data_IF_331327420330
#
_entry.id   IF_331327420330
#
_cell.length_a   1.000
_cell.length_b   1.000
_cell.length_c   1.000
_cell.angle_alpha   90.00
_cell.angle_beta   90.00
_cell.angle_gamma   90.00
#
_symmetry.space_group_name_H-M   'P 1'
#
loop_
_entity.id
_entity.type
_entity.pdbx_description
1 polymer ?
#
# COMPACT_ATOMS: atom_id res chain seq x y z
N UNK A 1 -0.74 16.37 2.64
CA UNK A 1 0.39 15.62 3.32
C UNK A 1 -0.04 14.64 4.12
N UNK A 2 1.17 13.68 3.59
CA UNK A 2 0.40 12.34 4.16
C UNK A 2 -0.11 12.71 6.01
N UNK A 3 -0.65 11.59 6.74
CA UNK A 3 -1.14 11.95 7.80
C UNK A 3 0.09 12.03 8.45
N UNK A 4 0.71 12.97 9.67
CA UNK A 4 1.61 12.88 10.68
C UNK A 4 1.69 11.24 11.54
N UNK A 5 0.86 10.66 11.49
CA UNK A 5 0.66 9.58 11.66
C UNK A 5 1.35 8.01 10.65
N UNK A 6 0.94 8.28 9.58
CA UNK A 6 1.74 7.40 8.82
C UNK A 6 2.94 7.77 8.52
N UNK A 7 3.51 8.70 8.43
CA UNK A 7 5.35 9.30 8.58
C UNK A 7 5.36 8.39 9.39
N UNK A 8 5.09 8.63 11.07
CA UNK A 8 5.38 8.55 12.09
C UNK A 8 5.41 7.12 12.21
N UNK A 9 4.61 5.73 11.91
CA UNK A 9 4.38 4.71 11.79
C UNK A 9 5.61 3.92 10.60
N UNK A 10 5.74 4.90 9.24
CA UNK A 10 7.05 4.49 8.70
C UNK A 10 8.26 4.98 9.56
N UNK A 11 8.48 5.66 10.28
CA UNK A 11 9.69 5.94 10.56
C UNK A 11 9.87 5.42 11.98
N UNK A 12 9.04 5.24 12.61
CA UNK A 12 9.13 4.28 13.69
C UNK A 12 9.53 2.57 13.25
N UNK A 13 9.59 2.22 12.22
CA UNK A 13 9.56 0.95 11.39
C UNK A 13 8.11 0.36 12.12
N UNK A 14 7.64 0.87 12.34
CA UNK A 14 5.45 -0.05 12.60
C UNK A 14 5.09 -0.34 11.02
N UNK A 15 5.60 0.14 10.07
CA UNK A 15 5.00 -0.33 8.48
C UNK A 15 6.33 -0.04 8.10
N UNK A 16 6.88 -0.98 7.21
CA UNK A 16 7.79 -1.42 6.42
C UNK A 16 7.48 -0.60 4.98
N UNK A 17 8.23 0.39 4.59
CA UNK A 17 8.09 0.85 3.21
C UNK A 17 9.04 0.47 2.09
N UNK A 18 8.18 0.72 1.27
CA UNK A 18 8.64 -0.44 0.08
C UNK A 18 9.47 0.96 -1.12
N UNK A 19 10.28 0.67 -1.45
CA UNK A 19 10.90 1.56 -2.96
C UNK A 19 10.48 0.48 -4.15
N UNK A 20 9.70 1.13 -5.02
CA UNK A 20 8.74 1.25 -5.88
C UNK A 20 9.77 0.98 -7.21
N UNK A 21 11.00 1.23 -7.05
CA UNK A 21 11.89 0.35 -8.40
C UNK A 21 12.28 -0.83 -8.11
N UNK A 22 12.11 -1.34 -6.99
CA UNK A 22 11.96 -2.84 -6.77
C UNK A 22 10.54 -3.34 -7.09
N UNK A 23 9.92 -3.04 -8.16
CA UNK A 23 8.55 -3.49 -8.47
C UNK A 23 8.49 -3.61 -9.76
N UNK A 24 8.28 -5.17 -10.31
CA UNK A 24 8.37 -5.76 -11.80
C UNK A 24 7.42 -6.39 -11.54
N UNK A 25 7.00 -6.39 -13.67
CA UNK A 25 5.88 -7.14 -13.82
C UNK A 25 4.69 -6.75 -13.12
N UNK A 26 4.20 -5.64 -13.52
CA UNK A 26 3.39 -5.29 -12.96
C UNK A 26 1.86 -5.56 -14.04
N UNK A 27 0.97 -6.29 -13.15
CA UNK A 27 -0.10 -6.86 -13.91
C UNK A 27 -0.96 -6.75 -13.56
N UNK A 28 -2.23 -5.67 -14.28
CA UNK A 28 -3.63 -5.49 -13.75
C UNK A 28 -3.99 -6.53 -13.05
N UNK A 29 -5.07 -6.58 -12.08
CA UNK A 29 -5.67 -7.75 -11.88
C UNK A 29 -7.61 -7.00 -11.61
N UNK A 30 -7.69 -5.88 -11.03
CA UNK A 30 -8.82 -5.76 -11.16
C UNK A 30 -9.31 -4.24 -10.21
N UNK A 31 -10.23 -3.32 -10.66
CA UNK A 31 -10.49 -1.94 -10.22
C UNK A 31 -12.15 -1.77 -9.79
N UNK A 32 -11.74 -1.23 -8.18
CA UNK A 32 -13.16 -1.39 -7.47
C UNK A 32 -13.81 0.23 -7.48
N UNK A 33 -14.24 0.57 -6.35
CA UNK A 33 -14.71 1.94 -6.05
C UNK A 33 -13.57 2.25 -5.37
N UNK A 34 -12.69 1.73 -4.16
CA UNK A 34 -11.67 2.27 -3.42
C UNK A 34 -10.51 2.12 -4.19
N UNK A 35 -10.16 1.66 -5.39
CA UNK A 35 -9.02 1.78 -6.13
C UNK A 35 -8.47 0.70 -7.20
N UNK A 36 -7.22 0.31 -7.51
CA UNK A 36 -7.13 -0.96 -8.28
C UNK A 36 -5.61 -1.16 -8.02
N UNK A 37 -6.11 -2.69 -8.42
CA UNK A 37 -5.45 -3.67 -7.59
C UNK A 37 -4.42 -4.24 -8.47
N UNK A 38 -3.04 -4.63 -8.94
CA UNK A 38 -2.11 -4.97 -9.51
C UNK A 38 -1.57 -6.56 -9.06
N UNK A 39 -0.74 -7.16 -9.32
CA UNK A 39 0.50 -8.13 -9.30
C UNK A 39 1.66 -7.74 -9.54
N UNK A 40 2.35 -7.90 -8.40
CA UNK A 40 4.03 -7.08 -8.45
C UNK A 40 4.72 -8.33 -8.44
N UNK A 41 5.90 -8.39 -8.72
CA UNK A 41 7.15 -8.99 -8.83
C UNK A 41 7.79 -8.39 -8.09
N UNK A 42 8.44 -8.69 -6.39
CA UNK A 42 9.40 -7.65 -5.78
C UNK A 42 10.62 -8.55 -5.90
N UNK A 43 11.55 -7.77 -6.02
CA UNK A 43 13.14 -8.43 -5.89
C UNK A 43 13.26 -9.66 -6.85
N UNK A 44 12.15 -10.38 -7.84
CA UNK A 44 12.36 -11.08 -8.55
C UNK A 44 12.13 -12.71 -7.61
N UNK A 45 11.52 -12.20 -6.27
CA UNK A 45 11.67 -13.44 -5.14
C UNK A 45 10.26 -13.54 -4.21
N UNK A 46 9.50 -12.77 -4.99
CA UNK A 46 7.83 -12.87 -4.37
C UNK A 46 7.15 -11.72 -4.85
N UNK A 47 5.98 -12.52 -5.05
CA UNK A 47 4.66 -11.87 -5.63
C UNK A 47 3.45 -11.29 -4.32
N UNK A 48 3.32 -9.93 -4.39
CA UNK A 48 2.51 -9.46 -4.30
C UNK A 48 1.57 -8.97 -4.71
N UNK A 49 0.26 -8.23 -3.96
CA UNK A 49 -1.18 -7.67 -4.00
C UNK A 49 -0.92 -5.97 -4.55
N UNK A 50 -0.34 -4.65 -4.97
CA UNK A 50 -0.52 -3.73 -4.83
C UNK A 50 -1.92 -3.27 -5.54
N UNK A 51 -2.49 -2.69 -4.01
CA UNK A 51 -3.65 -1.91 -4.15
C UNK A 51 -3.05 -0.80 -4.11
N UNK A 52 -3.60 0.50 -5.35
CA UNK A 52 -3.27 1.71 -5.50
C UNK A 52 -4.68 2.54 -5.10
N UNK A 53 -4.59 3.63 -4.32
CA UNK A 53 -5.95 4.31 -4.02
C UNK A 53 -6.43 5.53 -5.21
N UNK A 54 -7.48 5.87 -5.14
CA UNK A 54 -7.77 6.85 -6.73
C UNK A 54 -7.17 8.38 -5.59
N UNK A 55 -6.54 9.34 -6.33
CA UNK A 55 -5.62 9.97 -6.15
C UNK A 55 -6.90 11.18 -5.72
N UNK A 56 -7.64 11.47 -5.11
CA UNK A 56 -8.73 12.38 -4.34
C UNK A 56 -8.15 12.63 -3.27
N UNK A 57 -8.45 14.05 -2.90
CA UNK A 57 -7.80 14.54 -1.31
C UNK A 57 -8.55 13.88 0.15
N UNK A 58 -9.17 12.37 -0.39
CA UNK A 58 -9.91 12.02 0.92
C UNK A 58 -8.90 10.19 0.70
N UNK A 59 -8.16 10.50 0.04
CA UNK A 59 -7.72 8.84 -0.65
C UNK A 59 -6.33 8.64 0.69
N UNK A 60 -5.88 9.55 1.10
CA UNK A 60 -4.64 9.58 2.17
C UNK A 60 -5.89 9.24 3.65
N UNK A 61 -6.80 9.95 4.15
CA UNK A 61 -7.49 9.17 4.98
C UNK A 61 -7.81 8.01 5.57
N UNK A 62 -8.48 7.73 3.91
CA UNK A 62 -9.43 5.85 3.63
C UNK A 62 -8.16 5.30 3.57
N UNK A 63 -6.50 5.44 3.01
CA UNK A 63 -5.45 4.50 3.66
C UNK A 63 -5.14 4.40 4.86
N UNK A 64 -5.17 5.97 5.10
CA UNK A 64 -4.70 5.78 7.26
C UNK A 64 -5.65 4.58 7.85
N UNK A 65 -7.22 5.16 7.88
CA UNK A 65 -8.23 4.32 7.86
C UNK A 65 -8.12 3.11 7.96
N UNK A 66 -7.66 2.37 6.63
CA UNK A 66 -7.79 0.93 6.28
C UNK A 66 -6.04 0.31 7.22
N UNK A 67 -5.17 1.13 6.93
CA UNK A 67 -4.38 0.68 7.84
C UNK A 67 -4.33 0.31 9.01
N UNK A 68 -5.02 1.45 9.63
CA UNK A 68 -5.23 0.48 11.41
C UNK A 68 -6.16 0.48 11.55
N UNK A 69 -7.26 0.00 10.73
CA UNK A 69 -7.70 -0.96 10.89
C UNK A 69 -7.80 -2.55 10.69
N UNK A 70 -6.29 -2.80 10.01
CA UNK A 70 -6.11 -3.57 9.42
C UNK A 70 -4.90 -4.02 10.32
N UNK A 71 -3.84 -2.75 10.55
CA UNK A 71 -2.94 -3.85 12.04
C UNK A 71 -4.05 -4.23 13.12
N UNK A 72 -5.01 -3.71 13.55
CA UNK A 72 -5.88 -4.18 14.82
C UNK A 72 -6.32 -5.85 14.06
N UNK A 73 -5.96 -6.64 13.66
CA UNK A 73 -6.54 -7.90 12.65
C UNK A 73 -4.88 -8.92 12.33
N UNK A 74 -3.97 -7.69 12.42
CA UNK A 74 -2.79 -8.50 11.30
C UNK A 74 -2.04 -10.03 11.66
N UNK A 75 -2.48 -10.86 12.28
CA UNK A 75 -2.35 -12.02 12.62
C UNK A 75 -3.04 -13.09 12.73
N UNK A 76 -4.10 -12.89 11.65
CA UNK A 76 -4.79 -13.99 12.07
C UNK A 76 -4.71 -14.96 10.59
N UNK A 77 -4.49 -16.00 10.65
CA UNK A 77 -4.67 -16.92 9.23
C UNK A 77 -5.68 -16.90 8.44
N UNK A 78 -6.47 -16.42 8.25
CA UNK A 78 -7.86 -16.49 7.76
C UNK A 78 -7.84 -14.74 7.17
N UNK A 79 -7.03 -13.71 7.29
CA UNK A 79 -7.26 -12.50 7.17
C UNK A 79 -6.08 -11.92 6.29
N UNK A 80 -5.85 -11.10 5.03
CA UNK A 80 -4.90 -11.01 4.07
C UNK A 80 -3.77 -10.12 5.23
N UNK A 81 -2.64 -10.72 4.59
CA UNK A 81 -1.71 -10.01 5.68
C UNK A 81 -1.00 -8.64 5.17
N UNK A 82 -1.05 -7.34 5.80
CA UNK A 82 -0.74 -6.28 5.13
C UNK A 82 0.94 -6.22 5.05
N UNK A 83 1.90 -6.23 4.12
CA UNK A 83 3.23 -6.36 4.22
C UNK A 83 3.70 -5.33 4.37
N UNK A 84 3.54 -4.12 4.24
CA UNK A 84 3.96 -2.35 3.88
C UNK A 84 3.12 -1.85 2.70
N UNK A 85 3.94 -0.15 2.55
CA UNK A 85 2.95 0.39 2.10
C UNK A 85 4.53 1.36 0.92
N UNK A 86 3.79 1.75 -0.02
CA UNK A 86 4.43 2.47 -0.83
C UNK A 86 4.25 4.00 -1.04
N UNK A 87 4.95 5.14 -1.37
CA UNK A 87 4.38 6.18 -2.35
C UNK A 87 4.59 6.21 -4.05
N UNK A 88 3.79 6.62 -4.56
CA UNK A 88 3.62 6.68 -6.03
C UNK A 88 3.48 8.60 -5.90
N UNK A 89 4.64 8.59 -6.41
CA UNK A 89 5.22 10.38 -6.47
C UNK A 89 4.17 10.54 -8.09
N UNK A 90 3.24 11.87 -7.42
CA UNK A 90 2.80 12.43 -8.91
C UNK A 90 3.74 12.60 -10.07
N UNK A 91 3.33 11.93 -10.96
CA UNK A 91 4.08 12.35 -12.29
C UNK A 91 3.97 13.44 -12.58
N UNK A 92 5.32 14.06 -12.77
CA UNK A 92 5.67 15.51 -13.18
C UNK A 92 5.12 15.40 -14.63
N UNK A 93 4.30 16.33 -15.02
CA UNK A 93 3.74 16.10 -16.51
C UNK A 93 4.18 17.49 -16.39
#
# INVERSE_FOLDING_TARGET
MPSEWLDNSIANEHIKFYDKSNFKNKQFIGRGSYGTVYRINWKNKHIFALKTFNNDQEATKEVVKELKLHRKVNNHKNIIQLYGVTMLEPSEH
#
